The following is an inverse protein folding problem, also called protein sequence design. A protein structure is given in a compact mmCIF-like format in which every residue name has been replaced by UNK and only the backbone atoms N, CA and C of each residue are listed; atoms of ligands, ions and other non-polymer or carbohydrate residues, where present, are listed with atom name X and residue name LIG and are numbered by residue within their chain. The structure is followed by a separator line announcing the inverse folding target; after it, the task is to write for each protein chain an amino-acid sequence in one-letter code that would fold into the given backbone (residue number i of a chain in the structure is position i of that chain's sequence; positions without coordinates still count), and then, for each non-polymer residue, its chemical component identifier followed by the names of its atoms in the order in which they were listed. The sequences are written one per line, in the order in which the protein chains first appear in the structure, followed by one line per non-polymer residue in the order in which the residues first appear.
data_IF_797210919916
#
_entry.id   IF_797210919916
#
_cell.length_a   1.000
_cell.length_b   1.000
_cell.length_c   1.000
_cell.angle_alpha   90.00
_cell.angle_beta   90.00
_cell.angle_gamma   90.00
#
_symmetry.space_group_name_H-M   'P 1'
#
loop_
_entity.id
_entity.type
_entity.pdbx_description
1 polymer ?
#
# COMPACT_ATOMS: atom_id res chain seq x y z
N UNK A 1 83.22 -6.19 1.01
CA UNK A 1 82.31 -7.32 -0.52
C UNK A 1 81.85 -8.07 0.66
N UNK A 2 80.27 -8.28 1.86
CA UNK A 2 78.88 -6.93 1.62
C UNK A 2 78.62 -6.69 2.24
N UNK A 3 78.28 -5.35 3.21
CA UNK A 3 77.37 -5.18 3.94
C UNK A 3 76.37 -6.05 4.17
N UNK A 4 75.67 -6.36 5.12
CA UNK A 4 74.34 -6.64 6.38
C UNK A 4 73.53 -5.67 5.81
N UNK A 5 72.35 -5.81 4.73
CA UNK A 5 71.00 -5.06 4.89
C UNK A 5 70.05 -5.71 6.10
N UNK A 6 69.23 -5.20 6.95
CA UNK A 6 68.65 -5.64 7.75
C UNK A 6 67.13 -5.78 6.86
N UNK A 7 66.95 -6.79 6.98
CA UNK A 7 64.86 -7.11 6.17
C UNK A 7 64.44 -6.17 6.91
N UNK A 8 63.83 -5.34 6.16
CA UNK A 8 62.28 -4.46 6.61
C UNK A 8 61.34 -5.38 7.24
N UNK A 9 60.57 -5.86 8.05
CA UNK A 9 59.48 -6.81 8.22
C UNK A 9 58.24 -5.60 7.98
N UNK A 10 57.98 -6.10 7.12
CA UNK A 10 56.71 -4.80 6.83
C UNK A 10 55.55 -5.28 7.45
N UNK A 11 55.04 -4.95 8.84
CA UNK A 11 53.40 -5.55 9.40
C UNK A 11 52.68 -5.47 8.58
N UNK A 12 51.44 -5.90 8.36
CA UNK A 12 50.65 -5.51 7.78
C UNK A 12 49.74 -4.41 8.07
N UNK A 13 49.73 -3.01 7.30
CA UNK A 13 49.48 -1.90 7.73
C UNK A 13 47.57 -2.57 8.19
N UNK A 14 46.69 -2.84 8.89
CA UNK A 14 45.05 -3.07 8.76
C UNK A 14 44.75 -2.06 8.46
N UNK A 15 44.67 -1.49 7.39
CA UNK A 15 43.49 -0.44 6.80
C UNK A 15 42.34 -0.87 7.27
N UNK A 16 42.17 -0.11 8.68
CA UNK A 16 40.61 -0.17 9.27
C UNK A 16 39.93 1.12 8.30
N UNK A 17 39.28 0.86 7.28
CA UNK A 17 38.25 1.45 6.12
C UNK A 17 37.26 2.10 7.03
N UNK A 18 37.32 2.92 7.88
CA UNK A 18 36.20 3.98 8.12
C UNK A 18 34.79 3.23 7.38
N UNK A 19 33.74 2.13 7.89
CA UNK A 19 32.17 2.02 7.67
C UNK A 19 31.52 3.39 7.98
N UNK A 20 30.56 3.94 6.92
CA UNK A 20 29.85 4.75 7.27
C UNK A 20 28.40 4.28 7.30
N UNK A 21 27.98 4.17 7.96
CA UNK A 21 26.44 3.68 8.45
C UNK A 21 25.39 4.72 8.45
N UNK A 22 24.31 4.21 7.39
CA UNK A 22 23.12 4.79 7.64
C UNK A 22 22.33 4.90 8.83
N UNK A 23 21.95 5.75 10.20
CA UNK A 23 21.37 5.57 11.20
C UNK A 23 20.03 4.60 11.10
N UNK A 24 19.11 5.15 10.07
CA UNK A 24 18.00 4.26 9.96
C UNK A 24 17.68 3.19 9.09
N UNK A 25 18.61 2.93 7.75
CA UNK A 25 18.20 2.05 7.38
C UNK A 25 19.28 1.12 7.94
N UNK A 26 20.63 1.03 8.49
CA UNK A 26 21.56 0.39 8.93
C UNK A 26 22.66 0.18 7.74
N UNK A 27 22.81 0.48 6.68
CA UNK A 27 23.24 0.20 5.47
C UNK A 27 25.07 1.01 5.60
N UNK A 28 25.67 0.33 5.48
CA UNK A 28 27.24 0.67 5.36
C UNK A 28 27.86 0.98 4.01
N UNK A 29 28.83 2.13 4.22
CA UNK A 29 29.36 2.16 2.81
C UNK A 29 30.55 2.80 3.18
N UNK A 30 31.46 2.48 2.35
CA UNK A 30 33.03 2.44 2.19
C UNK A 30 33.11 4.45 2.27
N UNK A 31 32.45 4.60 1.73
CA UNK A 31 32.55 6.56 1.50
C UNK A 31 31.09 7.01 2.29
N UNK A 32 32.01 8.25 2.78
CA UNK A 32 30.98 9.17 3.03
C UNK A 32 30.08 9.90 2.29
N UNK A 33 30.55 9.81 0.89
CA UNK A 33 29.59 10.28 -0.33
C UNK A 33 28.54 9.62 -0.34
N UNK A 34 28.83 8.51 -0.46
CA UNK A 34 27.90 7.41 -1.02
C UNK A 34 26.43 7.37 0.08
N UNK A 35 27.05 7.57 2.03
CA UNK A 35 26.01 7.50 2.76
C UNK A 35 25.28 8.92 2.36
N UNK A 36 25.52 9.91 2.25
CA UNK A 36 24.95 10.96 1.86
C UNK A 36 24.35 10.98 0.37
N UNK A 37 24.26 10.53 -0.53
CA UNK A 37 23.50 10.00 -1.93
C UNK A 37 22.63 9.20 -1.62
N UNK A 38 22.58 8.01 -0.40
CA UNK A 38 21.55 7.50 0.01
C UNK A 38 21.06 7.69 0.45
N UNK A 39 21.17 8.81 1.58
CA UNK A 39 20.39 9.99 2.71
C UNK A 39 19.06 10.55 1.71
N UNK A 40 20.19 11.42 0.64
CA UNK A 40 19.66 12.35 -0.30
C UNK A 40 18.03 11.23 -1.34
N UNK A 41 18.55 9.77 -1.64
CA UNK A 41 17.65 9.30 -2.23
C UNK A 41 16.53 8.36 -1.55
N UNK A 42 16.81 8.07 -0.49
CA UNK A 42 16.06 6.96 0.52
C UNK A 42 15.00 7.60 1.79
N UNK A 43 14.99 9.56 1.99
CA UNK A 43 14.21 10.19 2.63
C UNK A 43 13.63 9.33 3.84
N UNK A 44 13.92 8.04 4.58
CA UNK A 44 13.42 7.32 5.67
C UNK A 44 12.04 8.43 6.19
N UNK A 45 10.76 7.67 5.03
CA UNK A 45 9.89 8.51 5.79
C UNK A 45 8.61 7.85 6.67
N UNK A 46 7.95 7.97 7.41
CA UNK A 46 6.77 7.49 7.99
C UNK A 46 6.35 6.39 7.70
N UNK A 47 6.43 6.80 6.05
CA UNK A 47 5.78 5.22 5.40
C UNK A 47 6.34 4.13 5.02
N UNK A 48 7.97 4.10 5.15
CA UNK A 48 8.69 3.26 5.31
C UNK A 48 8.32 2.08 6.58
N UNK A 49 8.78 1.13 6.11
CA UNK A 49 8.65 -0.31 7.13
C UNK A 49 9.42 -0.81 8.45
N UNK A 50 9.24 -0.21 9.64
CA UNK A 50 10.28 -0.49 10.49
C UNK A 50 10.15 -2.00 11.38
N UNK A 51 11.34 -2.74 11.78
CA UNK A 51 11.74 -3.19 12.56
C UNK A 51 11.49 -3.00 14.29
N UNK A 52 9.75 -4.24 14.47
CA UNK A 52 9.27 -3.93 16.25
C UNK A 52 10.64 -3.83 16.68
N UNK A 53 11.65 -4.72 16.34
CA UNK A 53 12.82 -5.07 17.76
C UNK A 53 13.48 -4.42 17.47
N UNK A 54 14.12 -3.71 16.39
CA UNK A 54 15.36 -3.15 16.35
C UNK A 54 15.86 -1.77 15.79
N UNK A 55 14.16 -1.45 15.23
CA UNK A 55 13.59 -0.17 14.79
C UNK A 55 14.36 0.28 13.61
N UNK A 56 15.10 -0.77 12.73
CA UNK A 56 15.48 -0.66 11.37
C UNK A 56 14.46 -0.39 10.08
N UNK A 57 14.46 1.05 9.55
CA UNK A 57 13.98 0.70 8.28
C UNK A 57 14.05 0.48 7.32
N UNK A 58 13.28 -0.10 6.94
CA UNK A 58 12.97 -1.39 5.24
C UNK A 58 12.72 -0.84 4.11
N UNK A 59 13.08 -1.01 3.29
CA UNK A 59 12.31 -0.22 1.99
C UNK A 59 10.99 -0.63 1.82
N UNK A 60 10.94 -1.88 2.16
CA UNK A 60 9.34 -2.44 1.46
C UNK A 60 8.92 -3.92 2.74
N UNK A 61 7.55 -3.91 2.96
CA UNK A 61 7.48 -4.63 3.85
C UNK A 61 7.71 -6.52 3.59
N UNK A 62 8.21 -6.50 2.64
CA UNK A 62 8.47 -7.67 1.86
C UNK A 62 10.28 -7.97 2.44
N UNK A 63 10.80 -6.68 2.15
CA UNK A 63 12.53 -6.18 2.97
C UNK A 63 12.27 -6.93 4.29
N UNK A 64 11.02 -6.30 5.53
CA UNK A 64 11.13 -6.27 6.61
C UNK A 64 10.82 -7.90 6.99
N UNK A 65 9.99 -8.59 6.22
CA UNK A 65 9.59 -10.06 6.59
C UNK A 65 11.22 -10.93 5.92
N UNK A 66 12.04 -10.73 5.11
CA UNK A 66 13.25 -10.84 5.01
C UNK A 66 14.14 -10.65 6.18
N UNK A 67 13.84 -9.57 6.63
CA UNK A 67 14.84 -8.93 8.14
C UNK A 67 14.48 -9.75 9.39
N UNK A 68 13.26 -10.39 9.55
CA UNK A 68 12.65 -10.66 11.11
C UNK A 68 12.61 -11.85 10.64
N UNK A 69 12.60 -13.00 9.49
CA UNK A 69 11.90 -14.18 8.97
C UNK A 69 12.31 -15.06 8.10
N UNK A 70 13.43 -14.26 7.43
CA UNK A 70 14.07 -14.44 6.43
C UNK A 70 15.47 -15.36 6.56
N UNK A 71 15.73 -16.03 5.88
CA UNK A 71 17.14 -16.86 5.85
C UNK A 71 18.51 -16.61 6.11
N UNK A 72 18.59 -14.98 5.91
CA UNK A 72 19.84 -13.90 6.33
C UNK A 72 19.16 -13.15 7.73
N UNK A 73 18.01 -13.14 8.18
CA UNK A 73 17.52 -12.56 9.33
C UNK A 73 18.83 -12.95 10.65
N UNK A 74 18.74 -11.72 11.08
CA UNK A 74 19.76 -11.70 12.60
C UNK A 74 18.97 -12.44 13.82
N UNK A 75 19.72 -13.19 14.11
CA UNK A 75 19.06 -14.26 15.50
C UNK A 75 18.09 -13.68 16.23
N UNK A 76 18.99 -12.46 16.60
CA UNK A 76 18.46 -11.58 17.64
C UNK A 76 16.90 -10.97 17.39
N UNK A 77 16.62 -10.20 16.21
CA UNK A 77 14.98 -10.56 15.44
C UNK A 77 14.20 -10.57 15.48
N UNK A 78 14.90 -12.14 14.61
CA UNK A 78 14.11 -13.54 14.23
C UNK A 78 13.54 -14.38 15.38
N UNK A 79 14.63 -14.17 16.59
CA UNK A 79 13.78 -15.05 17.58
C UNK A 79 13.11 -14.40 18.50
N UNK A 80 12.87 -13.02 18.99
CA UNK A 80 11.78 -12.39 19.27
C UNK A 80 10.53 -11.94 18.61
N UNK A 81 10.70 -12.04 17.56
CA UNK A 81 9.64 -11.78 16.41
C UNK A 81 8.80 -13.60 16.29
N UNK A 82 9.80 -14.59 16.63
CA UNK A 82 9.28 -15.74 16.08
C UNK A 82 8.04 -16.18 17.56
N UNK A 83 8.65 -15.79 18.69
CA UNK A 83 7.80 -15.70 19.83
C UNK A 83 6.61 -14.76 20.32
N UNK A 84 6.93 -13.46 19.71
CA UNK A 84 5.88 -12.63 20.18
C UNK A 84 5.81 -11.65 18.83
N UNK A 85 6.27 -11.90 17.60
CA UNK A 85 5.41 -11.19 16.35
C UNK A 85 4.20 -11.83 15.77
N UNK A 86 3.51 -10.79 14.96
CA UNK A 86 2.17 -11.77 14.18
C UNK A 86 2.24 -11.26 12.65
N UNK A 87 2.62 -12.38 12.18
CA UNK A 87 3.12 -12.54 10.39
C UNK A 87 2.28 -12.17 9.76
N UNK A 88 0.82 -11.40 9.82
CA UNK A 88 0.15 -10.73 9.33
C UNK A 88 0.34 -9.19 9.82
N UNK A 89 0.09 -8.74 10.89
CA UNK A 89 0.65 -7.11 10.60
C UNK A 89 1.98 -6.99 10.78
N UNK A 90 2.45 -7.71 10.98
CA UNK A 90 4.03 -7.45 11.70
C UNK A 90 4.51 -6.69 13.02
N UNK A 91 3.79 -6.62 13.60
CA UNK A 91 3.77 -5.96 14.68
C UNK A 91 4.69 -7.19 16.06
N UNK A 92 5.46 -6.66 16.92
CA UNK A 92 5.63 -7.12 18.12
C UNK A 92 5.26 -6.94 19.11
N UNK A 93 4.73 -7.85 20.27
CA UNK A 93 3.85 -7.50 21.27
C UNK A 93 4.89 -8.46 22.66
N UNK A 94 4.12 -7.42 23.84
CA UNK A 94 4.64 -7.73 24.85
C UNK A 94 5.02 -9.44 25.42
N UNK A 95 4.11 -9.67 25.14
CA UNK A 95 3.94 -11.26 25.54
C UNK A 95 3.46 -12.38 23.99
N UNK A 96 3.43 -13.42 24.70
CA UNK A 96 3.10 -14.56 23.34
C UNK A 96 1.76 -14.25 23.46
N UNK A 97 1.02 -14.40 24.66
CA UNK A 97 -0.59 -14.48 24.47
C UNK A 97 -1.11 -13.17 24.40
N UNK A 98 -0.26 -11.83 24.13
CA UNK A 98 -0.82 -11.10 23.72
C UNK A 98 -0.87 -11.08 22.03
N UNK A 99 -0.08 -11.71 21.62
CA UNK A 99 0.06 -12.29 19.98
C UNK A 99 -1.34 -13.07 19.72
N UNK A 100 -1.60 -13.98 20.39
CA UNK A 100 -2.35 -14.98 20.31
C UNK A 100 -4.12 -14.64 20.40
N UNK A 101 -4.47 -13.53 21.46
CA UNK A 101 -5.08 -12.79 21.47
C UNK A 101 -5.51 -11.69 20.59
N UNK A 102 -4.22 -11.12 19.96
CA UNK A 102 -3.71 -10.50 18.71
C UNK A 102 -4.55 -11.49 17.26
N UNK A 103 -4.39 -12.36 17.30
CA UNK A 103 -3.96 -13.26 15.89
C UNK A 103 -5.61 -13.25 15.22
N UNK A 104 -6.49 -14.07 16.57
CA UNK A 104 -7.50 -13.44 15.96
C UNK A 104 -8.15 -12.55 15.70
N UNK A 105 -8.58 -11.16 16.22
CA UNK A 105 -8.32 -9.79 15.66
C UNK A 105 -8.08 -9.16 14.09
N UNK A 106 -7.11 -9.55 14.34
CA UNK A 106 -6.15 -9.24 13.06
C UNK A 106 -6.77 -9.92 12.21
N UNK A 107 -7.24 -11.52 12.19
CA UNK A 107 -7.79 -11.61 10.69
C UNK A 107 -9.29 -10.87 10.26
N UNK A 108 -9.81 -10.40 11.63
CA UNK A 108 -11.12 -9.86 11.07
C UNK A 108 -11.31 -8.69 10.86
N UNK A 109 -10.40 -7.68 11.26
CA UNK A 109 -10.77 -6.53 11.14
C UNK A 109 -9.37 -5.64 10.61
N UNK A 110 -9.08 -5.06 9.81
CA UNK A 110 -8.23 -3.77 9.68
C UNK A 110 -8.40 -2.90 10.67
N UNK A 111 -6.95 -2.55 11.17
CA UNK A 111 -7.56 -2.00 12.41
C UNK A 111 -8.09 -0.49 12.24
N UNK A 112 -8.71 -0.43 13.71
CA UNK A 112 -9.74 0.79 12.95
C UNK A 112 -8.45 2.20 13.04
N UNK A 113 -8.84 3.32 12.38
CA UNK A 113 -8.27 4.55 12.38
C UNK A 113 -7.15 5.17 13.57
N UNK A 114 -5.92 4.72 13.66
CA UNK A 114 -5.15 4.82 14.49
C UNK A 114 -5.51 6.78 14.67
N UNK A 115 -6.60 6.69 15.57
CA UNK A 115 -7.04 8.19 15.39
C UNK A 115 -8.43 8.37 16.81
N UNK A 116 -8.76 6.70 16.60
CA UNK A 116 -9.91 6.85 17.61
C UNK A 116 -9.21 6.39 19.32
N UNK A 117 -8.21 6.75 20.06
CA UNK A 117 -7.88 6.29 21.09
C UNK A 117 -9.14 6.88 22.03
N UNK A 118 -9.68 5.92 22.71
CA UNK A 118 -10.34 6.57 23.67
C UNK A 118 -9.51 6.35 24.97
N UNK A 119 -9.39 7.50 25.45
CA UNK A 119 -8.16 8.30 26.34
C UNK A 119 -9.40 7.71 27.42
N UNK A 120 -9.08 6.66 28.13
CA UNK A 120 -10.18 6.37 29.58
C UNK A 120 -9.87 8.03 30.66
N UNK A 121 -11.10 9.02 30.58
CA UNK A 121 -11.51 9.59 31.44
C UNK A 121 -10.99 10.09 32.51
N UNK A 122 -11.28 11.75 32.15
CA UNK A 122 -10.97 12.07 33.54
C UNK A 122 -11.69 13.96 33.24
N UNK A 123 -12.78 13.98 33.46
CA UNK A 123 -14.13 14.86 33.35
C UNK A 123 -13.08 16.31 33.54
N UNK A 124 -13.50 17.27 32.37
CA UNK A 124 -13.32 18.66 32.00
C UNK A 124 -14.42 19.01 31.12
N UNK A 125 -15.63 20.50 31.60
CA UNK A 125 -16.46 20.40 31.30
C UNK A 125 -16.60 20.96 29.43
N UNK A 126 -17.86 20.89 28.64
CA UNK A 126 -18.23 21.55 27.37
C UNK A 126 -17.47 22.33 26.93
N UNK A 127 -17.19 22.62 25.59
CA UNK A 127 -17.28 23.68 24.66
C UNK A 127 -17.77 22.83 23.30
N UNK A 128 -19.01 22.51 22.76
CA UNK A 128 -19.65 22.56 21.52
C UNK A 128 -18.67 23.08 20.54
N UNK A 129 -18.24 21.84 19.80
CA UNK A 129 -18.22 22.92 18.10
C UNK A 129 -18.34 21.54 17.66
N UNK A 130 -18.95 21.24 16.82
CA UNK A 130 -19.63 20.69 15.63
C UNK A 130 -19.13 20.46 14.48
N UNK A 131 -17.87 20.90 14.62
CA UNK A 131 -17.26 21.06 13.25
C UNK A 131 -15.76 21.14 13.32
N UNK A 132 -15.51 19.86 13.61
CA UNK A 132 -14.39 19.17 14.55
C UNK A 132 -13.86 17.49 14.00
N UNK A 133 -14.76 17.13 12.77
CA UNK A 133 -15.14 16.14 12.31
C UNK A 133 -14.79 16.58 10.50
N UNK A 134 -14.06 16.42 10.00
CA UNK A 134 -12.83 15.80 8.98
C UNK A 134 -11.90 17.07 8.50
N UNK A 135 -10.66 17.15 9.03
CA UNK A 135 -9.50 17.97 8.36
C UNK A 135 -9.27 17.53 7.04
N UNK A 136 -9.43 15.99 6.51
CA UNK A 136 -9.01 15.46 5.17
C UNK A 136 -10.14 14.71 4.66
N UNK A 137 -9.80 14.34 3.32
CA UNK A 137 -10.46 14.09 1.95
C UNK A 137 -10.59 12.83 2.27
N UNK A 138 -12.01 12.60 2.61
CA UNK A 138 -12.71 10.71 2.45
C UNK A 138 -12.18 10.24 1.43
N UNK A 139 -11.45 9.09 1.67
CA UNK A 139 -11.32 7.36 0.50
C UNK A 139 -12.04 7.27 0.42
N UNK A 140 -11.82 6.71 -1.08
CA UNK A 140 -12.57 5.48 -2.03
C UNK A 140 -11.98 4.90 -2.71
N UNK A 141 -12.39 3.36 -2.31
CA UNK A 141 -11.39 2.10 -2.70
C UNK A 141 -12.24 1.97 -4.13
N UNK A 142 -11.56 2.10 -5.41
CA UNK A 142 -12.05 1.35 -6.47
C UNK A 142 -11.38 -0.13 -7.17
N UNK A 143 -12.05 -0.78 -7.75
CA UNK A 143 -11.94 -2.32 -8.25
C UNK A 143 -12.76 -1.96 -9.39
N UNK A 144 -11.90 -2.36 -10.89
CA UNK A 144 -12.26 -2.43 -12.39
C UNK A 144 -11.45 -3.87 -12.20
N UNK A 145 -12.52 -5.04 -13.06
CA UNK A 145 -12.37 -6.09 -14.11
C UNK A 145 -13.04 -5.83 -14.99
N UNK A 146 -11.83 -6.53 -16.18
CA UNK A 146 -11.85 -6.23 -17.21
C UNK A 146 -11.87 -7.29 -18.41
N UNK A 147 -12.85 -7.26 -19.62
CA UNK A 147 -12.66 -8.73 -20.25
C UNK A 147 -11.78 -8.12 -21.88
N UNK A 148 -11.01 -9.03 -22.76
CA UNK A 148 -10.38 -9.28 -23.49
C UNK A 148 -11.25 -9.21 -24.67
N UNK A 149 -11.20 -8.14 -25.40
CA UNK A 149 -12.13 -7.66 -26.81
C UNK A 149 -10.94 -7.65 -27.77
N UNK A 150 -11.64 -7.40 -29.22
CA UNK A 150 -11.04 -7.48 -30.49
C UNK A 150 -10.57 -9.06 -30.82
N UNK A 151 -9.80 -9.36 -31.83
CA UNK A 151 -10.03 -10.20 -32.61
C UNK A 151 -8.99 -11.57 -31.87
N UNK A 152 -8.17 -11.20 -30.71
CA UNK A 152 -7.13 -12.33 -30.56
C UNK A 152 -7.67 -11.54 -28.88
N UNK A 153 -8.42 -11.02 -28.20
CA UNK A 153 -8.72 -10.68 -26.84
C UNK A 153 -7.83 -10.03 -26.10
N UNK A 154 -6.51 -8.99 -26.60
CA UNK A 154 -5.35 -8.21 -26.58
C UNK A 154 -5.96 -7.02 -25.85
N UNK A 155 -7.26 -6.64 -26.02
CA UNK A 155 -8.20 -5.45 -25.98
C UNK A 155 -8.85 -5.38 -24.44
N UNK A 156 -8.19 -4.90 -23.53
CA UNK A 156 -9.13 -4.67 -21.80
C UNK A 156 -9.98 -3.91 -22.31
N UNK A 157 -11.16 -3.81 -21.87
CA UNK A 157 -12.09 -2.49 -21.47
C UNK A 157 -12.74 -3.86 -20.42
N UNK A 158 -13.50 -2.61 -20.24
CA UNK A 158 -14.05 -2.15 -18.45
C UNK A 158 -15.20 -3.16 -18.56
N UNK A 159 -15.49 -4.47 -17.79
CA UNK A 159 -17.01 -5.44 -17.96
C UNK A 159 -17.20 -5.17 -16.73
N UNK A 160 -16.88 -4.66 -15.36
CA UNK A 160 -17.43 -4.51 -14.28
C UNK A 160 -16.70 -3.79 -13.16
N UNK A 161 -17.03 -2.73 -12.52
CA UNK A 161 -16.05 -1.53 -11.48
C UNK A 161 -17.14 -1.98 -10.04
N UNK A 162 -16.54 -1.15 -9.34
CA UNK A 162 -17.27 -1.19 -7.82
C UNK A 162 -16.32 -0.12 -7.00
N UNK A 163 -16.89 0.58 -6.30
CA UNK A 163 -16.64 1.67 -5.26
C UNK A 163 -16.98 1.21 -4.13
N UNK A 164 -16.04 1.46 -2.56
CA UNK A 164 -16.26 1.11 -1.69
C UNK A 164 -15.67 2.03 -0.37
N UNK A 165 -16.76 2.32 0.35
CA UNK A 165 -16.30 3.34 1.46
C UNK A 165 -15.40 3.11 2.14
N UNK A 166 -15.13 4.24 3.51
CA UNK A 166 -13.90 3.80 4.86
C UNK A 166 -14.41 2.28 5.67
N UNK A 167 -15.94 2.53 5.54
CA UNK A 167 -16.25 1.42 6.40
C UNK A 167 -16.69 0.48 5.85
N UNK A 168 -15.96 -0.27 4.39
CA UNK A 168 -16.12 -0.91 3.62
C UNK A 168 -17.60 -1.44 3.25
N UNK A 169 -18.33 -0.52 3.01
CA UNK A 169 -19.64 -0.42 2.25
C UNK A 169 -19.67 -0.51 0.59
N UNK A 170 -20.39 -1.15 0.09
CA UNK A 170 -20.40 -0.90 -1.58
C UNK A 170 -21.30 0.26 -2.13
N UNK A 171 -20.51 1.59 -2.42
CA UNK A 171 -21.44 2.26 -3.08
C UNK A 171 -21.84 2.78 -4.09
N UNK A 172 -21.14 1.99 -5.02
CA UNK A 172 -21.09 1.71 -6.11
C UNK A 172 -20.79 0.29 -6.80
N UNK A 173 -21.68 -0.22 -7.43
CA UNK A 173 -21.53 -1.19 -8.19
C UNK A 173 -21.85 -1.75 -9.54
N UNK A 174 -21.60 -2.07 -10.17
CA UNK A 174 -22.30 -2.18 -11.66
C UNK A 174 -21.38 -3.23 -12.94
N UNK A 175 -22.39 -3.91 -13.57
CA UNK A 175 -21.34 -4.11 -14.95
C UNK A 175 -21.70 -3.18 -15.89
N UNK A 176 -20.31 -3.12 -16.74
CA UNK A 176 -20.27 -2.62 -17.89
C UNK A 176 -20.63 -3.06 -19.49
N UNK A 177 -20.95 -2.21 -19.77
CA UNK A 177 -21.05 -3.01 -21.48
C UNK A 177 -19.93 -2.12 -22.16
N UNK A 178 -19.40 -3.28 -22.89
CA UNK A 178 -17.83 -3.06 -23.54
C UNK A 178 -18.17 -2.85 -25.16
N UNK A 179 -17.90 -1.71 -25.29
CA UNK A 179 -17.42 -1.10 -26.43
C UNK A 179 -17.35 -1.90 -27.75
N UNK A 180 -16.49 -3.02 -27.69
CA UNK A 180 -16.33 -3.95 -28.42
C UNK A 180 -16.68 -5.42 -28.04
N UNK A 181 -16.99 -6.26 -29.06
CA UNK A 181 -16.84 -7.73 -28.65
C UNK A 181 -16.21 -8.04 -27.77
N UNK A 182 -16.68 -9.15 -26.78
CA UNK A 182 -15.57 -10.05 -25.94
C UNK A 182 -15.61 -11.31 -26.65
N UNK A 183 -14.48 -11.15 -26.44
CA UNK A 183 -13.90 -12.65 -26.83
C UNK A 183 -12.93 -13.09 -25.94
N UNK A 184 -12.90 -12.79 -24.89
CA UNK A 184 -12.09 -13.84 -23.18
C UNK A 184 -13.15 -13.04 -22.36
N UNK A 185 -13.79 -13.65 -21.49
CA UNK A 185 -13.96 -13.03 -20.41
C UNK A 185 -13.71 -13.37 -19.04
N UNK A 186 -12.07 -14.12 -19.18
CA UNK A 186 -11.37 -14.33 -18.39
C UNK A 186 -11.94 -15.28 -16.99
N UNK A 187 -12.53 -15.54 -17.46
CA UNK A 187 -13.90 -15.93 -16.14
C UNK A 187 -13.26 -16.73 -15.03
N UNK A 188 -12.04 -17.50 -15.14
CA UNK A 188 -11.71 -17.65 -13.74
C UNK A 188 -11.13 -16.33 -12.98
N UNK A 189 -10.85 -15.81 -13.54
CA UNK A 189 -10.37 -14.38 -12.92
C UNK A 189 -11.33 -13.42 -12.66
N UNK A 190 -12.23 -13.11 -13.79
CA UNK A 190 -13.71 -12.08 -13.59
C UNK A 190 -14.59 -12.78 -12.98
N UNK A 191 -14.79 -14.32 -13.55
CA UNK A 191 -16.39 -14.24 -13.05
C UNK A 191 -17.55 -14.06 -13.89
N UNK A 192 -17.02 -12.92 -15.10
CA UNK A 192 -18.13 -12.90 -15.56
C UNK A 192 -18.13 -13.45 -16.63
N UNK A 193 -19.92 -13.70 -16.48
CA UNK A 193 -20.50 -14.44 -17.50
C UNK A 193 -21.01 -13.60 -19.02
N UNK A 194 -21.43 -14.03 -19.99
CA UNK A 194 -22.49 -13.30 -21.05
C UNK A 194 -23.43 -12.54 -20.68
N UNK A 195 -24.01 -13.40 -19.88
CA UNK A 195 -25.21 -12.98 -19.39
C UNK A 195 -25.43 -11.78 -18.82
N UNK A 196 -24.61 -11.35 -17.29
CA UNK A 196 -24.49 -10.39 -16.66
C UNK A 196 -23.95 -8.92 -17.67
N UNK A 197 -23.16 -8.88 -18.13
CA UNK A 197 -23.17 -8.12 -19.44
C UNK A 197 -24.12 -7.40 -19.86
N UNK A 198 -24.98 -8.46 -20.53
CA UNK A 198 -25.88 -8.24 -21.61
C UNK A 198 -27.92 -7.89 -20.66
N UNK A 199 -27.97 -8.40 -19.41
CA UNK A 199 -28.94 -7.83 -18.99
C UNK A 199 -28.22 -6.41 -17.77
N UNK A 200 -26.95 -6.83 -17.14
CA UNK A 200 -26.73 -5.93 -16.66
C UNK A 200 -26.10 -4.55 -16.58
N UNK A 201 -25.51 -4.66 -18.03
CA UNK A 201 -24.46 -4.14 -18.74
C UNK A 201 -24.96 -2.11 -18.64
N UNK A 202 -24.43 -1.65 -17.91
CA UNK A 202 -24.35 -0.53 -17.77
C UNK A 202 -23.33 0.29 -19.03
N UNK A 203 -23.88 1.55 -20.05
CA UNK A 203 -22.43 2.36 -20.91
C UNK A 203 -21.45 2.81 -20.29
N UNK A 204 -20.72 2.73 -20.27
CA UNK A 204 -19.40 2.96 -19.69
C UNK A 204 -19.24 4.81 -20.03
N UNK A 205 -19.89 5.32 -20.45
CA UNK A 205 -20.19 6.94 -20.44
C UNK A 205 -21.25 7.30 -18.85
N UNK A 206 -22.00 6.53 -18.92
CA UNK A 206 -22.75 6.72 -17.55
C UNK A 206 -21.96 6.10 -16.28
N UNK A 207 -21.39 4.93 -16.46
CA UNK A 207 -20.76 4.51 -15.31
C UNK A 207 -19.64 5.49 -14.91
N UNK A 208 -18.79 5.88 -16.02
CA UNK A 208 -17.66 7.41 -15.57
C UNK A 208 -19.13 8.43 -15.09
N UNK A 209 -19.66 8.92 -15.01
CA UNK A 209 -20.70 10.06 -14.86
C UNK A 209 -21.12 9.92 -13.51
N UNK A 210 -21.15 8.53 -13.23
CA UNK A 210 -21.78 8.17 -11.54
C UNK A 210 -20.27 8.25 -10.86
N UNK A 211 -19.46 7.92 -11.48
CA UNK A 211 -17.78 7.57 -10.67
C UNK A 211 -17.44 8.79 -10.33
N UNK A 212 -17.75 9.88 -11.43
CA UNK A 212 -17.08 11.32 -11.25
C UNK A 212 -18.01 11.74 -10.61
N UNK A 213 -19.40 11.92 -10.46
CA UNK A 213 -20.18 12.42 -9.34
C UNK A 213 -19.37 12.04 -7.67
N UNK A 214 -19.82 11.00 -7.65
CA UNK A 214 -19.04 10.09 -6.66
C UNK A 214 -17.70 10.64 -5.89
N UNK A 215 -16.73 10.51 -6.54
CA UNK A 215 -15.25 11.16 -6.58
C UNK A 215 -15.03 12.82 -6.53
N UNK A 216 -15.63 13.61 -7.02
CA UNK A 216 -15.82 14.74 -6.88
C UNK A 216 -16.54 15.25 -5.70
N UNK A 217 -17.43 14.72 -5.59
CA UNK A 217 -18.80 14.94 -4.46
C UNK A 217 -19.09 16.29 -4.29
N UNK A 218 -19.45 16.23 -5.95
CA UNK A 218 -20.12 18.05 -6.11
C UNK A 218 -19.19 19.03 -6.52
N UNK A 219 -18.23 19.26 -6.07
CA UNK A 219 -17.11 19.95 -6.61
C UNK A 219 -16.79 20.22 -8.21
N UNK A 220 -16.42 21.33 -8.83
CA UNK A 220 -15.89 21.14 -10.41
C UNK A 220 -14.48 20.71 -10.42
N UNK A 221 -14.34 20.51 -11.71
CA UNK A 221 -12.33 19.31 -11.59
C UNK A 221 -11.71 20.88 -11.36
N UNK A 222 -12.13 22.34 -11.46
CA UNK A 222 -10.89 22.84 -11.14
C UNK A 222 -10.77 23.26 -9.24
N UNK A 223 -11.94 22.88 -8.50
CA UNK A 223 -11.81 22.63 -7.39
C UNK A 223 -10.96 22.26 -6.59
N UNK A 224 -11.40 20.42 -7.15
CA UNK A 224 -10.53 19.62 -6.54
C UNK A 224 -9.07 19.17 -6.87
N UNK A 225 -8.32 20.04 -7.80
CA UNK A 225 -7.47 20.21 -7.60
C UNK A 225 -6.44 21.38 -6.80
N UNK A 226 -7.61 22.18 -6.03
CA UNK A 226 -7.16 23.08 -4.66
C UNK A 226 -6.70 21.87 -3.21
N UNK A 227 -5.68 22.84 -2.65
CA UNK A 227 -5.88 22.60 -1.41
C UNK A 227 -7.18 22.84 -0.36
N UNK A 228 -7.42 22.04 0.57
CA UNK A 228 -9.13 22.08 0.77
C UNK A 228 -10.35 21.74 0.59
N UNK A 229 -10.23 21.08 -0.90
CA UNK A 229 -11.69 20.81 -1.80
C UNK A 229 -12.29 19.56 -1.41
N UNK A 230 -13.27 19.19 -1.32
CA UNK A 230 -14.02 18.18 -0.97
C UNK A 230 -13.78 16.63 -1.74
N UNK A 231 -13.18 16.87 -2.99
CA UNK A 231 -12.81 15.67 -3.43
C UNK A 231 -12.25 14.57 -2.71
N UNK A 232 -12.69 13.51 -3.43
CA UNK A 232 -12.40 11.97 -2.21
C UNK A 232 -10.96 12.05 -2.72
N UNK A 233 -10.03 10.75 -2.22
CA UNK A 233 -8.77 10.15 -2.20
C UNK A 233 -9.04 8.60 -3.01
N UNK A 234 -8.77 8.79 -4.40
CA UNK A 234 -8.99 7.32 -5.00
C UNK A 234 -7.75 6.39 -4.51
N UNK A 235 -8.20 4.91 -3.97
CA UNK A 235 -7.24 3.77 -3.60
C UNK A 235 -7.59 3.22 -4.81
N UNK A 236 -6.94 2.29 -5.26
CA UNK A 236 -6.59 1.29 -6.00
C UNK A 236 -5.50 0.36 -6.43
N UNK A 237 -5.50 -0.58 -7.04
CA UNK A 237 -4.55 -1.31 -7.88
C UNK A 237 -4.34 -1.13 -9.23
N UNK A 238 -3.23 -0.52 -10.22
CA UNK A 238 -3.08 -0.28 -10.82
C UNK A 238 -3.74 0.71 -11.66
N UNK A 239 -3.81 1.64 -10.97
CA UNK A 239 -5.04 2.51 -11.09
C UNK A 239 -5.04 3.47 -12.40
N UNK A 240 -3.94 4.14 -12.95
CA UNK A 240 -3.43 3.92 -14.52
C UNK A 240 -4.55 3.17 -15.25
N UNK A 241 -4.35 2.10 -15.57
CA UNK A 241 -4.99 1.31 -16.27
C UNK A 241 -6.40 1.19 -16.19
N UNK A 242 -7.07 1.06 -14.28
CA UNK A 242 -8.50 1.65 -14.59
C UNK A 242 -8.73 2.63 -14.84
N UNK A 243 -8.50 3.81 -14.92
CA UNK A 243 -8.27 4.80 -15.49
C UNK A 243 -8.59 5.19 -16.73
N UNK A 244 -7.70 4.33 -17.43
CA UNK A 244 -8.03 4.23 -19.05
C UNK A 244 -8.87 3.82 -19.15
N UNK A 245 -9.59 2.34 -18.55
CA UNK A 245 -10.26 1.68 -18.97
C UNK A 245 -11.70 2.38 -18.81
N UNK A 246 -11.58 3.77 -17.80
CA UNK A 246 -12.62 3.77 -17.61
C UNK A 246 -13.15 5.39 -18.58
N UNK A 247 -11.77 5.91 -19.26
CA UNK A 247 -11.65 6.79 -19.98
C UNK A 247 -11.97 8.23 -19.21
N UNK A 248 -11.17 8.21 -18.24
CA UNK A 248 -11.29 9.13 -16.97
C UNK A 248 -10.19 9.50 -16.54
N UNK A 249 -9.77 10.80 -16.17
CA UNK A 249 -8.78 11.73 -15.53
C UNK A 249 -8.93 11.98 -13.66
N UNK A 250 -7.82 11.57 -13.08
CA UNK A 250 -8.28 12.62 -11.82
C UNK A 250 -6.73 12.56 -11.18
N UNK A 251 -6.67 13.88 -10.41
CA UNK A 251 -5.50 14.70 -10.07
C UNK A 251 -4.32 13.76 -8.97
N UNK A 252 -3.61 13.65 -9.73
CA UNK A 252 -2.12 12.70 -9.18
C UNK A 252 -2.11 12.92 -7.68
N UNK A 253 -2.74 14.05 -7.07
CA UNK A 253 -2.53 14.05 -5.81
C UNK A 253 -3.52 13.42 -5.18
N UNK A 254 -4.59 13.20 -5.82
CA UNK A 254 -5.45 12.13 -4.89
C UNK A 254 -5.50 10.76 -5.13
N UNK A 255 -4.38 10.07 -5.50
CA UNK A 255 -4.56 8.82 -6.18
C UNK A 255 -3.72 7.93 -5.29
N UNK A 256 -4.07 7.08 -4.56
CA UNK A 256 -3.36 5.62 -3.75
C UNK A 256 -3.61 4.64 -4.67
N UNK A 257 -2.11 4.53 -5.52
CA UNK A 257 -2.02 3.38 -6.18
C UNK A 257 -1.37 1.98 -5.55
N UNK A 258 -1.61 0.76 -4.64
CA UNK A 258 -1.19 -0.07 -4.06
C UNK A 258 -0.08 -0.58 -5.40
N UNK A 259 0.03 -0.74 -6.61
CA UNK A 259 0.99 -1.00 -7.56
C UNK A 259 2.44 -0.17 -7.62
N UNK A 260 2.28 0.91 -7.12
CA UNK A 260 3.34 1.61 -6.98
C UNK A 260 3.56 2.51 -5.59
N UNK A 261 3.08 2.17 -4.89
CA UNK A 261 3.13 2.13 -2.98
C UNK A 261 4.25 1.73 -2.76
N UNK A 262 5.57 2.44 -2.57
CA UNK A 262 6.83 1.54 -2.13
C UNK A 262 7.00 0.74 -1.81
N UNK A 263 6.24 0.87 -0.18
CA UNK A 263 6.09 -0.27 0.73
C UNK A 263 5.62 -1.72 0.65
N UNK A 264 4.64 -1.81 -0.53
CA UNK A 264 3.74 -2.66 -0.77
C UNK A 264 4.99 -3.00 -2.13
N UNK A 265 5.37 -2.83 -2.52
CA UNK A 265 6.58 -3.40 -3.75
C UNK A 265 7.26 -4.26 -3.22
N UNK A 266 8.00 -5.28 -4.39
CA UNK A 266 8.64 -6.23 -4.57
C UNK A 266 9.88 -5.49 -4.05
N UNK A 267 10.83 -6.21 -3.71
CA UNK A 267 12.40 -5.06 -3.33
C UNK A 267 13.15 -5.40 -4.80
N UNK A 268 12.82 -5.52 -5.90
CA UNK A 268 12.98 -5.09 -7.49
C UNK A 268 12.21 -4.02 -7.72
N UNK A 269 11.67 -3.25 -6.55
CA UNK A 269 10.71 -2.48 -7.55
C UNK A 269 9.23 -2.50 -7.92
N UNK A 270 8.92 -3.78 -8.23
CA UNK A 270 7.79 -4.52 -9.09
C UNK A 270 6.71 -4.52 -8.34
N UNK A 271 5.35 -4.96 -8.88
CA UNK A 271 4.28 -4.68 -8.11
C UNK A 271 4.26 -6.18 -7.61
N UNK A 272 3.58 -6.22 -6.73
CA UNK A 272 2.91 -7.20 -6.39
C UNK A 272 1.44 -7.86 -7.18
N UNK A 273 0.73 -8.95 -7.38
CA UNK A 273 -0.43 -8.75 -7.91
C UNK A 273 -1.67 -8.55 -6.36
N UNK A 274 -2.68 -8.02 -7.39
CA UNK A 274 -3.47 -7.33 -5.69
C UNK A 274 -3.67 -9.20 -4.82
N UNK A 275 -4.11 -10.66 -5.46
CA UNK A 275 -3.77 -11.51 -4.85
C UNK A 275 -2.93 -12.06 -3.89
N UNK A 276 -1.59 -11.43 -4.11
CA UNK A 276 -0.29 -11.49 -3.24
C UNK A 276 -0.68 -10.69 -2.27
N UNK A 277 -1.60 -9.01 -2.96
CA UNK A 277 -1.15 -8.51 -1.26
C UNK A 277 -2.31 -8.91 0.05
N UNK A 278 -3.24 -9.00 -0.56
CA UNK A 278 -4.54 -9.35 0.14
C UNK A 278 -4.24 -10.89 0.58
N UNK A 279 -3.88 -12.03 0.30
CA UNK A 279 -3.06 -13.17 0.83
C UNK A 279 -1.97 -12.66 1.86
N UNK A 280 -1.12 -11.98 1.75
CA UNK A 280 0.03 -11.57 2.49
C UNK A 280 0.16 -10.51 3.47
N UNK A 281 -1.14 -9.93 2.93
CA UNK A 281 -1.46 -9.09 4.37
C UNK A 281 -2.79 -9.04 5.13
N UNK A 282 -3.84 -9.47 4.42
CA UNK A 282 -5.09 -9.99 5.03
C UNK A 282 -5.44 -11.12 5.76
N UNK A 283 -4.06 -12.21 5.35
CA UNK A 283 -4.76 -13.62 5.64
C UNK A 283 -5.92 -14.15 5.01
N UNK A 284 -6.33 -13.58 4.02
CA UNK A 284 -7.47 -13.93 3.20
C UNK A 284 -6.84 -14.94 1.77
N UNK A 285 -7.00 -16.05 1.55
CA UNK A 285 -7.24 -16.64 0.84
C UNK A 285 -8.48 -16.47 -0.57
N UNK A 286 -8.42 -15.35 -1.69
CA UNK A 286 -9.19 -14.94 -2.28
C UNK A 286 -9.72 -16.27 -2.93
N UNK A 287 -10.93 -17.23 -2.51
CA UNK A 287 -10.92 -18.28 -3.09
C UNK A 287 -11.95 -17.76 -4.20
N UNK A 288 -11.98 -18.36 -5.45
CA UNK A 288 -12.38 -18.20 -6.72
C UNK A 288 -13.97 -18.07 -6.66
N UNK A 289 -14.71 -18.65 -5.28
CA UNK A 289 -16.43 -18.62 -5.22
C UNK A 289 -16.68 -17.14 -4.38
N UNK A 290 -16.31 -16.38 -4.60
CA UNK A 290 -17.18 -15.08 -3.74
C UNK A 290 -16.28 -13.55 -4.38
N UNK A 291 -16.69 -13.73 -5.34
CA UNK A 291 -15.93 -12.56 -6.08
C UNK A 291 -16.59 -11.28 -5.49
N UNK A 292 -17.65 -11.19 -4.81
CA UNK A 292 -17.57 -9.67 -3.75
C UNK A 292 -16.90 -9.63 -2.88
N UNK A 293 -16.47 -10.31 -2.50
CA UNK A 293 -15.12 -10.23 -1.36
C UNK A 293 -14.19 -9.65 -1.82
N UNK A 294 -13.58 -9.96 -2.81
CA UNK A 294 -12.52 -9.02 -3.66
C UNK A 294 -12.70 -8.00 -3.69
N UNK A 295 -13.82 -7.83 -4.26
CA UNK A 295 -13.81 -6.05 -4.72
C UNK A 295 -13.65 -5.23 -3.26
N UNK A 296 -13.82 -5.64 -1.96
CA UNK A 296 -14.19 -5.16 -0.60
C UNK A 296 -12.53 -5.06 -0.16
N UNK A 297 -11.71 -5.90 -0.99
CA UNK A 297 -10.21 -5.61 -0.11
C UNK A 297 -9.23 -4.98 -0.95
N UNK A 298 -9.38 -4.37 -1.41
CA UNK A 298 -8.60 -3.27 -1.73
C UNK A 298 -7.56 -2.26 -0.84
N UNK A 299 -8.44 -1.60 -0.54
CA UNK A 299 -7.46 -0.65 0.24
C UNK A 299 -7.41 -1.20 1.42
N UNK A 300 -7.92 -1.59 1.82
CA UNK A 300 -7.34 -2.66 3.25
C UNK A 300 -5.58 -2.87 3.46
N UNK A 301 -4.92 -3.09 2.67
CA UNK A 301 -3.82 -3.82 2.98
C UNK A 301 -2.82 -2.37 3.23
N UNK A 302 -3.51 -1.05 2.19
CA UNK A 302 -2.88 -0.12 2.66
C UNK A 302 -3.24 0.55 4.10
N UNK A 303 -4.49 0.70 4.75
CA UNK A 303 -5.33 0.66 5.75
C UNK A 303 -4.45 -0.04 7.10
N UNK A 304 -3.93 -1.48 6.79
CA UNK A 304 -3.66 -2.32 7.20
C UNK A 304 -2.21 -1.65 7.66
N UNK A 305 -1.48 -1.40 7.01
CA UNK A 305 0.38 -1.33 7.36
C UNK A 305 0.21 0.42 6.94
N UNK A 306 -0.58 1.05 6.71
CA UNK A 306 -0.58 2.30 7.05
C UNK A 306 -1.39 2.67 8.30
N UNK A 307 -0.48 3.11 9.83
CA UNK A 307 -1.27 3.92 10.53
C UNK A 307 -1.70 5.01 10.14
N UNK A 308 -3.00 5.11 9.97
CA UNK A 308 -3.90 5.86 9.35
C UNK A 308 -3.50 7.69 10.24
N UNK A 309 -2.54 7.84 11.25
CA UNK A 309 -2.19 8.68 11.49
C UNK A 309 -1.52 9.86 9.87
N UNK A 310 -1.30 8.74 8.65
CA UNK A 310 -1.22 9.24 7.50
C UNK A 310 -2.29 10.03 6.71
N UNK A 311 -3.14 10.66 7.50
CA UNK A 311 -4.04 11.69 6.92
C UNK A 311 -3.79 12.89 7.55
N UNK A 312 -3.01 12.69 8.44
CA UNK A 312 -2.56 14.02 9.12
C UNK A 312 -1.13 14.74 8.58
N UNK A 313 -0.82 14.37 7.47
CA UNK A 313 0.72 15.55 6.73
C UNK A 313 0.59 16.17 5.82
N UNK A 314 1.29 17.46 6.09
CA UNK A 314 1.20 18.10 4.59
C UNK A 314 2.32 17.95 4.00
N UNK A 315 2.88 16.86 3.92
CA UNK A 315 3.87 16.20 3.44
C UNK A 315 3.91 15.33 2.20
N UNK A 316 2.26 15.51 1.75
CA UNK A 316 1.87 14.68 0.59
C UNK A 316 2.12 14.85 -0.73
N UNK A 317 3.33 15.53 -1.24
CA UNK A 317 3.69 15.94 -2.29
C UNK A 317 4.92 14.88 -2.51
N UNK A 318 4.68 13.31 -2.47
CA UNK A 318 5.43 12.63 -2.93
C UNK A 318 4.66 10.89 -2.58
N UNK A 319 3.38 10.76 -3.46
CA UNK A 319 3.20 9.68 -3.77
C UNK A 319 3.91 9.20 -4.71
N UNK A 320 4.84 8.49 -5.30
CA UNK A 320 4.85 8.09 -6.50
C UNK A 320 5.81 9.01 -7.48
N UNK A 321 6.27 10.36 -7.06
CA UNK A 321 6.60 11.17 -7.86
C UNK A 321 7.97 10.74 -8.58
N UNK A 322 8.21 10.10 -9.37
CA UNK A 322 9.81 9.92 -10.38
C UNK A 322 9.43 11.69 -10.71
N UNK A 323 11.28 11.63 -9.67
CA UNK A 323 11.50 12.96 -10.08
C UNK A 323 12.36 12.94 -11.45
#
# INVERSE_FOLDING_TARGET
MEEFEPNHLKTPMVSTSTRHKCAACFQQFKKKENLVEHMKKSYHSVHQPKCGVCHKHCKSFESLREHISGPLAKAHCSSIFAQNGCHLCLNVFESPVSVDGHKELCLQTAPPPLGTMNIPYTEYEALEDENYMSKYPEAVAINCQMVGCGIDGSVDLLARVCLVDEEENMIFHTYVEPQLSVTDYRYEVTGIKEEHLKRDGMPVKEVREKISQILYNGESIGKARLDGGKAKLLVGHNLDHALDCLLMNYPENLLRDTATYRPLLKTNFMSHSLKYLTKTYLGYDIRSSNKDLEMKEIDRPVKRKTNLHQRRGRDMGRWGQKS
#
